data_IF_618329288787
#
_entry.id   IF_618329288787
#
_cell.length_a   1.000
_cell.length_b   1.000
_cell.length_c   1.000
_cell.angle_alpha   90.00
_cell.angle_beta   90.00
_cell.angle_gamma   90.00
#
_symmetry.space_group_name_H-M   'P 1'
#
loop_
_entity.id
_entity.type
_entity.pdbx_description
1 polymer ?
#
# COMPACT_ATOMS: atom_id res chain seq x y z
N UNK A 1 -0.76 -5.82 25.15
CA UNK A 1 -0.64 -5.50 24.10
C UNK A 1 -1.23 -6.60 23.22
N UNK A 2 -2.33 -5.59 22.10
CA UNK A 2 -2.94 -6.21 20.94
C UNK A 2 -1.83 -6.63 19.88
N UNK A 3 -1.59 -7.98 19.67
CA UNK A 3 -0.59 -8.50 18.66
C UNK A 3 -1.13 -8.22 17.18
N UNK A 4 -2.43 -8.07 16.67
CA UNK A 4 -3.20 -8.31 15.68
C UNK A 4 -3.10 -6.33 15.33
N UNK A 5 -2.91 -5.41 16.05
CA UNK A 5 -2.89 -4.28 15.80
C UNK A 5 -1.84 -3.92 14.58
N UNK A 6 -2.11 -3.39 13.58
CA UNK A 6 -1.52 -3.16 12.50
C UNK A 6 -0.22 -2.05 12.35
N UNK A 7 -0.59 -1.47 12.92
CA UNK A 7 0.66 -0.30 13.57
C UNK A 7 2.05 -0.37 14.21
N UNK A 8 1.41 -2.10 14.88
CA UNK A 8 2.68 -2.38 15.45
C UNK A 8 3.63 -3.24 14.49
N UNK A 9 3.35 -3.33 13.19
CA UNK A 9 3.54 -4.39 12.13
C UNK A 9 4.16 -3.33 11.12
N UNK A 10 5.46 -3.66 10.19
CA UNK A 10 5.95 -3.03 9.34
C UNK A 10 6.11 -3.50 8.17
N UNK A 11 5.79 -3.17 7.08
CA UNK A 11 5.94 -3.87 5.68
C UNK A 11 7.17 -3.56 5.14
N UNK A 12 7.91 -4.45 4.58
CA UNK A 12 8.99 -5.01 4.09
C UNK A 12 9.19 -4.81 2.39
N UNK A 13 9.22 -3.48 1.91
CA UNK A 13 9.21 -3.00 0.64
C UNK A 13 10.26 -3.83 -0.23
N UNK A 14 10.31 -3.57 -1.52
CA UNK A 14 11.38 -4.26 -2.48
C UNK A 14 12.63 -3.71 -2.14
N UNK A 15 13.05 -2.63 -1.61
CA UNK A 15 14.22 -1.69 -1.20
C UNK A 15 14.49 -2.69 0.33
N UNK A 16 14.31 -2.54 1.06
CA UNK A 16 14.78 -3.35 2.47
C UNK A 16 15.32 -4.93 2.15
N UNK A 17 14.24 -5.46 1.89
CA UNK A 17 14.52 -6.81 0.93
C UNK A 17 16.12 -6.74 0.12
N UNK A 18 16.07 -6.11 -0.73
CA UNK A 18 17.02 -6.26 -1.45
C UNK A 18 18.27 -5.68 -0.80
N UNK A 19 18.44 -4.36 -0.19
CA UNK A 19 19.27 -4.08 0.66
C UNK A 19 19.93 -5.41 1.86
N UNK A 20 19.31 -6.27 2.45
CA UNK A 20 19.01 -7.53 3.19
C UNK A 20 20.10 -8.52 2.24
N UNK A 21 19.44 -8.67 1.22
CA UNK A 21 20.20 -9.78 -0.04
C UNK A 21 21.23 -9.10 -0.78
N UNK A 22 21.47 -7.92 -0.84
CA UNK A 22 22.72 -7.64 -1.20
C UNK A 22 23.81 -7.57 0.02
N UNK A 23 23.48 -7.18 1.77
CA UNK A 23 24.26 -7.29 2.22
C UNK A 23 24.69 -9.03 2.70
N UNK A 24 24.11 -9.56 2.45
CA UNK A 24 24.56 -11.01 2.52
C UNK A 24 25.33 -11.69 1.10
N UNK A 25 25.26 -11.23 0.33
CA UNK A 25 26.05 -11.67 -1.02
C UNK A 25 27.62 -11.03 -1.18
N UNK A 26 27.37 -9.36 -0.16
CA UNK A 26 28.43 -9.00 -0.43
C UNK A 26 29.54 -8.99 0.84
N UNK A 27 28.84 -9.38 1.94
CA UNK A 27 29.58 -10.10 2.79
C UNK A 27 30.31 -11.94 2.66
N UNK A 28 29.42 -12.36 1.87
CA UNK A 28 29.66 -13.98 0.95
C UNK A 28 31.36 -13.23 0.46
N UNK A 29 30.98 -12.26 -0.84
CA UNK A 29 32.43 -11.87 -1.20
C UNK A 29 33.50 -11.66 -0.27
N UNK A 30 33.12 -10.52 0.81
CA UNK A 30 34.50 -10.36 1.34
C UNK A 30 35.24 -11.61 2.03
N UNK A 31 33.71 -12.38 2.40
CA UNK A 31 34.87 -14.02 3.11
C UNK A 31 35.54 -14.66 2.13
N UNK A 32 34.80 -14.56 0.58
CA UNK A 32 35.95 -15.32 -0.30
C UNK A 32 37.39 -14.86 -0.58
N UNK A 33 37.33 -12.82 -0.84
CA UNK A 33 37.79 -12.35 -0.95
C UNK A 33 39.22 -12.99 0.22
N UNK A 34 38.78 -12.63 1.34
CA UNK A 34 39.67 -13.14 2.73
C UNK A 34 40.46 -14.19 2.86
N UNK A 35 39.78 -15.13 2.45
CA UNK A 35 40.11 -16.84 2.05
C UNK A 35 41.39 -17.15 0.95
N UNK A 36 41.44 -15.94 -0.29
CA UNK A 36 41.97 -16.12 -1.14
C UNK A 36 43.17 -15.40 -0.72
N UNK A 37 43.54 -14.25 -0.06
CA UNK A 37 44.41 -13.05 0.77
C UNK A 37 45.17 -14.57 1.68
N UNK A 38 44.78 -15.00 2.39
CA UNK A 38 45.11 -16.01 3.47
C UNK A 38 45.88 -16.89 2.39
N UNK A 39 45.47 -17.51 1.61
CA UNK A 39 45.72 -18.79 0.65
C UNK A 39 47.08 -17.90 -0.12
N UNK A 40 47.40 -16.66 -0.44
CA UNK A 40 48.27 -16.07 -1.06
C UNK A 40 49.37 -15.47 -0.41
N UNK A 41 49.19 -15.64 1.11
CA UNK A 41 49.92 -15.67 1.75
C UNK A 41 50.71 -16.46 2.58
N UNK A 42 49.63 -17.36 2.76
CA UNK A 42 50.32 -19.10 3.06
C UNK A 42 51.24 -19.48 1.72
N UNK A 43 50.87 -19.32 0.84
CA UNK A 43 52.02 -19.49 -0.69
C UNK A 43 52.54 -18.70 -1.02
N UNK A 44 52.97 -17.68 -0.26
CA UNK A 44 53.96 -16.30 -0.45
C UNK A 44 54.42 -16.00 -2.38
N UNK A 45 52.66 -15.95 -2.85
CA UNK A 45 52.50 -15.61 -3.71
C UNK A 45 51.64 -13.94 -3.62
N UNK A 46 51.97 -13.37 -4.79
CA UNK A 46 51.43 -11.43 -4.95
C UNK A 46 49.91 -11.92 -4.62
N UNK A 47 49.43 -10.92 -4.07
CA UNK A 47 47.74 -10.72 -3.89
C UNK A 47 47.42 -9.93 -5.30
N UNK A 48 46.65 -10.81 -6.08
CA UNK A 48 45.94 -10.07 -7.25
C UNK A 48 44.63 -10.17 -7.05
N UNK A 49 43.94 -8.86 -6.54
CA UNK A 49 42.70 -8.37 -6.58
C UNK A 49 41.62 -8.57 -7.66
N UNK A 50 41.92 -8.58 -8.75
CA UNK A 50 41.18 -9.18 -9.87
C UNK A 50 41.08 -10.89 -10.16
N UNK A 51 42.15 -11.51 -9.61
CA UNK A 51 41.69 -12.85 -9.15
C UNK A 51 40.91 -13.28 -8.28
N UNK A 52 40.73 -12.34 -6.90
CA UNK A 52 40.11 -12.79 -6.07
C UNK A 52 38.70 -12.49 -5.83
N UNK A 53 38.28 -11.00 -6.68
CA UNK A 53 37.39 -10.67 -6.88
C UNK A 53 35.95 -11.19 -7.91
N UNK A 54 35.57 -12.18 -7.75
CA UNK A 54 35.07 -12.71 -8.30
C UNK A 54 32.72 -12.35 -8.43
N UNK A 55 32.99 -11.57 -9.92
CA UNK A 55 31.89 -10.57 -9.63
C UNK A 55 30.38 -11.92 -10.23
N UNK A 56 30.66 -12.86 -10.16
CA UNK A 56 29.50 -13.78 -10.50
C UNK A 56 28.71 -14.56 -9.08
N UNK A 57 29.43 -14.14 -7.84
CA UNK A 57 28.76 -14.31 -6.96
C UNK A 57 27.72 -13.28 -6.28
N UNK A 58 27.72 -12.16 -6.23
CA UNK A 58 26.82 -11.05 -6.44
C UNK A 58 25.60 -11.63 -8.10
N UNK A 59 26.30 -11.41 -8.78
CA UNK A 59 25.22 -11.74 -10.39
C UNK A 59 24.46 -12.75 -10.41
N UNK A 60 25.10 -14.29 -10.07
CA UNK A 60 24.14 -15.28 -9.98
C UNK A 60 23.49 -15.04 -8.61
N UNK A 61 24.10 -14.69 -7.51
CA UNK A 61 22.83 -14.80 -6.50
C UNK A 61 22.25 -14.06 -6.56
N UNK A 62 22.38 -12.96 -7.07
CA UNK A 62 21.15 -11.49 -7.96
C UNK A 62 19.56 -12.66 -8.23
N UNK A 63 20.39 -12.96 -9.38
CA UNK A 63 19.82 -13.60 -10.68
C UNK A 63 18.56 -14.73 -10.06
N UNK A 64 19.06 -15.83 -9.47
CA UNK A 64 18.93 -16.87 -8.48
C UNK A 64 17.58 -16.17 -7.54
N UNK A 65 17.96 -15.46 -6.52
CA UNK A 65 16.74 -15.32 -5.47
C UNK A 65 15.34 -14.58 -6.10
N UNK A 66 15.78 -13.22 -7.10
CA UNK A 66 15.03 -13.02 -8.21
C UNK A 66 14.11 -13.87 -8.96
N UNK A 67 14.88 -14.58 -9.79
CA UNK A 67 13.87 -15.68 -10.55
C UNK A 67 13.04 -17.04 -9.61
N UNK A 68 13.38 -17.36 -8.48
CA UNK A 68 13.25 -18.57 -7.80
C UNK A 68 12.16 -17.99 -6.44
N UNK A 69 12.46 -16.51 -6.20
CA UNK A 69 11.35 -16.28 -4.90
C UNK A 69 11.77 -16.48 -3.85
N UNK A 70 13.54 -17.42 -2.89
CA UNK A 70 13.97 -17.84 -2.37
C UNK A 70 14.88 -16.29 -1.93
N UNK A 71 14.70 -16.07 -0.88
CA UNK A 71 15.25 -14.85 -0.12
C UNK A 71 16.45 -15.55 0.87
N UNK A 72 17.81 -15.86 0.53
CA UNK A 72 18.49 -16.38 1.81
C UNK A 72 19.62 -17.37 0.74
N UNK A 73 20.65 -18.18 1.82
CA UNK A 73 21.89 -18.85 1.26
C UNK A 73 20.95 -19.90 0.91
N UNK A 74 21.53 -20.76 -0.95
CA UNK A 74 20.69 -21.65 -1.03
C UNK A 74 21.14 -22.98 -0.91
N UNK A 75 22.03 -23.09 0.18
CA UNK A 75 22.64 -24.29 0.94
C UNK A 75 21.80 -24.41 2.05
N UNK A 76 21.11 -23.45 2.11
CA UNK A 76 20.24 -23.76 3.76
C UNK A 76 18.61 -22.62 3.20
N UNK A 77 17.80 -23.99 2.49
CA UNK A 77 16.54 -23.72 1.95
C UNK A 77 15.58 -23.56 3.31
N UNK A 78 15.61 -24.68 4.20
CA UNK A 78 14.50 -24.64 5.32
C UNK A 78 14.41 -23.01 5.86
N UNK A 79 15.40 -22.15 5.82
CA UNK A 79 15.54 -20.41 6.60
C UNK A 79 15.65 -19.56 5.51
N UNK A 80 14.52 -19.83 4.23
CA UNK A 80 14.85 -18.82 3.47
C UNK A 80 13.36 -18.50 3.31
N UNK A 81 13.01 -16.72 3.27
CA UNK A 81 11.97 -16.49 2.88
C UNK A 81 11.28 -16.71 1.58
N UNK A 82 10.52 -17.79 1.16
CA UNK A 82 9.90 -18.16 0.54
C UNK A 82 8.99 -17.05 -0.38
N UNK A 83 8.73 -17.09 -1.52
CA UNK A 83 7.15 -16.32 -2.20
C UNK A 83 7.61 -15.24 -1.86
N UNK A 84 8.49 -14.47 -1.97
CA UNK A 84 8.97 -12.78 -1.94
C UNK A 84 8.61 -12.20 -3.76
N UNK A 85 9.10 -12.68 -4.29
CA UNK A 85 9.21 -12.96 -6.00
C UNK A 85 8.18 -13.88 -6.47
N UNK A 86 7.49 -13.03 -7.23
CA UNK A 86 5.83 -14.00 -7.80
C UNK A 86 5.94 -13.57 -9.13
N UNK A 87 5.38 -14.03 -10.39
CA UNK A 87 5.81 -13.63 -11.76
C UNK A 87 4.55 -12.96 -11.87
N UNK A 88 4.38 -11.61 -12.78
CA UNK A 88 3.48 -10.70 -12.52
C UNK A 88 1.90 -11.34 -13.28
N UNK A 89 1.17 -10.87 -12.85
CA UNK A 89 -0.23 -11.44 -13.10
C UNK A 89 -0.45 -10.94 -14.06
N UNK A 90 -0.76 -10.86 -15.32
CA UNK A 90 -1.15 -9.88 -16.37
C UNK A 90 -2.49 -10.40 -17.25
N UNK A 91 -2.93 -11.06 -16.73
CA UNK A 91 -4.58 -10.93 -16.97
C UNK A 91 -5.12 -9.67 -17.49
N UNK A 92 -5.99 -9.13 -16.77
CA UNK A 92 -6.26 -7.47 -17.25
C UNK A 92 -5.37 -6.83 -16.44
N UNK A 93 -5.55 -5.29 -16.93
CA UNK A 93 -4.43 -4.03 -16.38
C UNK A 93 -5.25 -3.72 -15.04
N UNK A 94 -6.14 -4.02 -14.17
CA UNK A 94 -6.57 -4.11 -13.20
C UNK A 94 -5.83 -5.00 -12.12
N UNK A 95 -5.67 -6.26 -13.16
CA UNK A 95 -4.86 -7.67 -12.06
C UNK A 95 -3.58 -7.46 -11.73
N UNK A 96 -2.85 -6.75 -12.82
CA UNK A 96 -1.63 -6.23 -12.43
C UNK A 96 -1.32 -5.08 -11.30
N UNK A 97 -2.22 -4.24 -11.99
CA UNK A 97 -1.90 -2.85 -10.51
C UNK A 97 -2.32 -3.77 -9.12
N UNK A 98 -3.08 -4.43 -9.25
CA UNK A 98 -3.51 -5.06 -7.61
C UNK A 98 -2.32 -5.98 -7.35
N UNK A 99 -1.76 -6.81 -8.74
CA UNK A 99 -0.81 -7.87 -8.26
C UNK A 99 0.19 -6.64 -7.30
N UNK A 100 1.19 -5.74 -7.92
CA UNK A 100 2.22 -4.94 -7.48
C UNK A 100 1.56 -4.29 -6.28
N UNK A 101 0.26 -3.82 -5.42
CA UNK A 101 0.14 -3.92 -4.46
C UNK A 101 -0.07 -4.34 -3.19
N UNK A 102 0.15 -6.00 -3.29
CA UNK A 102 -0.04 -7.29 -2.87
C UNK A 102 1.03 -7.56 -1.33
N UNK A 103 0.65 -7.74 -0.78
CA UNK A 103 1.77 -7.79 0.93
C UNK A 103 0.86 -9.31 1.15
N UNK A 104 2.27 -9.49 1.90
CA UNK A 104 2.12 -11.13 2.01
C UNK A 104 2.25 -11.31 3.56
N UNK A 105 1.62 -11.64 4.21
CA UNK A 105 1.93 -12.02 5.83
C UNK A 105 2.70 -13.39 5.64
N UNK A 106 4.28 -13.49 6.44
CA UNK A 106 5.52 -14.44 6.31
C UNK A 106 4.59 -15.92 7.57
N UNK A 107 3.33 -16.20 7.44
CA UNK A 107 2.52 -16.96 7.95
C UNK A 107 2.56 -18.43 7.40
N UNK A 108 2.58 -19.42 7.65
CA UNK A 108 2.46 -21.08 7.25
C UNK A 108 0.78 -20.73 6.91
N UNK A 109 0.94 -21.41 5.34
CA UNK A 109 -0.87 -21.28 4.69
C UNK A 109 -1.32 -22.44 5.20
N UNK A 110 -0.81 -23.39 6.19
CA UNK A 110 -1.42 -24.55 6.61
C UNK A 110 -2.21 -24.03 8.16
N UNK A 111 -1.50 -23.19 8.40
CA UNK A 111 -2.08 -22.71 10.15
C UNK A 111 -3.44 -21.88 10.06
N UNK A 112 -4.31 -22.77 10.77
CA UNK A 112 -5.48 -22.63 10.92
C UNK A 112 -5.82 -21.10 12.01
N UNK A 113 -4.94 -20.28 12.27
CA UNK A 113 -4.99 -19.67 13.29
C UNK A 113 -6.13 -18.64 12.87
N UNK A 114 -7.04 -17.90 13.40
CA UNK A 114 -7.59 -17.35 12.77
C UNK A 114 -7.48 -15.72 13.18
N UNK A 115 -6.95 -15.44 14.16
CA UNK A 115 -6.84 -13.71 14.52
C UNK A 115 -5.98 -12.84 13.51
N UNK A 116 -4.71 -13.54 13.03
CA UNK A 116 -4.42 -12.55 11.31
C UNK A 116 -4.74 -12.72 10.11
N UNK A 117 -5.78 -13.08 10.09
CA UNK A 117 -6.17 -13.40 8.86
C UNK A 117 -7.98 -12.82 9.38
N UNK A 118 -8.26 -12.26 10.38
CA UNK A 118 -9.63 -11.60 10.27
C UNK A 118 -9.76 -10.02 9.91
N UNK A 119 -10.37 -9.32 10.07
CA UNK A 119 -10.43 -8.11 9.51
C UNK A 119 -10.36 -7.21 10.69
N UNK A 120 -8.91 -6.73 10.89
CA UNK A 120 -8.93 -6.09 12.41
C UNK A 120 -9.25 -4.30 12.08
N UNK A 121 -9.23 -3.48 13.04
CA UNK A 121 -10.29 -2.17 12.74
C UNK A 121 -8.97 -1.32 12.45
N UNK A 122 -7.39 -1.44 12.99
CA UNK A 122 -6.77 -0.80 12.63
C UNK A 122 -6.17 -0.94 10.67
N UNK A 123 -6.71 -1.83 10.10
CA UNK A 123 -7.09 -1.78 8.74
C UNK A 123 -7.54 -0.80 8.03
N UNK A 124 -8.41 -0.02 8.82
CA UNK A 124 -8.65 1.03 8.08
C UNK A 124 -8.48 2.30 7.25
N UNK A 125 -8.55 2.29 6.12
CA UNK A 125 -8.02 2.97 5.34
C UNK A 125 -6.42 2.89 5.15
N UNK A 126 -5.74 1.40 5.56
CA UNK A 126 -4.62 1.37 5.12
C UNK A 126 -4.38 -0.01 4.11
N UNK A 127 -5.45 -0.53 4.34
CA UNK A 127 -5.78 -2.13 3.52
C UNK A 127 -7.09 -1.81 2.75
N UNK A 128 -7.22 -2.80 2.15
CA UNK A 128 -8.63 -2.89 1.13
C UNK A 128 -9.35 -4.15 2.22
N UNK A 129 -10.71 -3.48 2.92
CA UNK A 129 -11.40 -4.59 3.49
C UNK A 129 -12.00 -6.01 2.44
N UNK A 130 -12.23 -5.69 1.48
CA UNK A 130 -12.47 -6.70 0.57
C UNK A 130 -11.76 -7.79 -0.38
N UNK A 131 -10.83 -7.05 -0.72
CA UNK A 131 -9.46 -7.39 -1.61
C UNK A 131 -8.66 -8.94 -1.18
N UNK A 132 -9.20 -9.76 -0.43
CA UNK A 132 -8.17 -10.90 -0.65
C UNK A 132 -9.02 -12.12 -1.28
N UNK A 133 -7.83 -13.05 -1.02
CA UNK A 133 -7.90 -14.69 -2.36
C UNK A 133 -9.28 -15.49 -1.24
N UNK A 134 -9.73 -16.25 -1.70
CA UNK A 134 -10.68 -17.16 -1.26
C UNK A 134 -9.60 -18.29 -0.65
N UNK A 135 -10.17 -19.08 0.35
CA UNK A 135 -9.67 -20.23 0.72
C UNK A 135 -8.55 -20.07 1.96
N UNK A 136 -7.18 -20.98 2.19
CA UNK A 136 -5.78 -20.99 2.52
C UNK A 136 -5.36 -19.80 2.56
N UNK A 137 -5.41 -18.71 1.65
CA UNK A 137 -4.63 -17.42 1.95
C UNK A 137 -5.75 -16.27 2.53
N UNK A 138 -6.46 -16.43 2.98
CA UNK A 138 -7.54 -15.63 3.01
C UNK A 138 -7.37 -15.02 4.46
N UNK A 139 -7.65 -13.68 4.28
CA UNK A 139 -6.54 -12.71 5.39
C UNK A 139 -5.18 -12.77 5.33
N UNK A 140 -4.28 -13.10 4.66
CA UNK A 140 -2.54 -13.12 5.16
C UNK A 140 -2.12 -12.54 4.08
N UNK A 141 -2.70 -12.49 2.77
CA UNK A 141 -2.55 -11.85 1.59
C UNK A 141 -3.68 -10.55 1.30
N UNK A 142 -3.37 -9.42 1.15
CA UNK A 142 -3.96 -8.41 1.84
C UNK A 142 -3.39 -7.24 0.81
N UNK A 143 -4.74 -6.17 0.09
CA UNK A 143 -4.21 -5.52 -0.79
C UNK A 143 -4.30 -3.85 0.06
N UNK A 144 -2.85 -2.96 -0.65
CA UNK A 144 -3.18 -1.89 -0.45
C UNK A 144 -4.53 -1.07 -0.32
N UNK A 145 -4.89 0.12 0.34
CA UNK A 145 -6.21 0.90 -0.43
C UNK A 145 -5.42 1.80 -1.20
N UNK A 146 -6.40 2.83 -1.44
CA UNK A 146 -5.60 3.52 -3.09
C UNK A 146 -4.98 4.54 -2.31
N UNK A 147 -5.08 5.38 -1.55
CA UNK A 147 -4.21 6.50 -0.86
C UNK A 147 -3.10 5.79 0.01
N UNK A 148 -3.25 4.76 0.48
CA UNK A 148 -2.22 4.27 1.24
C UNK A 148 -0.91 3.85 0.88
N UNK A 149 0.42 4.62 1.03
CA UNK A 149 1.79 5.12 1.15
C UNK A 149 2.36 4.43 2.20
N UNK A 150 3.58 4.25 1.44
CA UNK A 150 4.37 3.18 2.61
C UNK A 150 5.66 4.09 2.86
N UNK A 151 5.68 4.48 4.08
CA UNK A 151 7.48 5.06 4.78
C UNK A 151 8.39 4.39 3.86
N UNK A 152 9.17 5.56 3.38
CA UNK A 152 10.31 5.32 2.65
C UNK A 152 11.81 5.04 4.06
N UNK A 153 11.54 5.83 4.76
CA UNK A 153 12.16 5.91 6.24
C UNK A 153 12.77 7.53 6.23
N UNK A 154 13.18 8.02 6.91
CA UNK A 154 14.09 9.04 7.36
C UNK A 154 15.01 9.29 8.32
N UNK A 155 15.89 9.87 8.02
CA UNK A 155 16.99 10.19 9.24
C UNK A 155 16.99 11.01 10.44
N UNK A 156 17.11 9.68 11.43
CA UNK A 156 16.25 10.11 12.93
C UNK A 156 17.39 10.98 13.58
N UNK A 157 18.87 12.02 13.22
CA UNK A 157 19.71 12.57 13.89
C UNK A 157 19.21 14.02 14.25
N UNK A 158 18.23 14.49 13.13
CA UNK A 158 17.81 16.11 12.82
C UNK A 158 16.65 15.84 13.82
N UNK A 159 15.89 14.58 14.17
CA UNK A 159 14.46 15.03 14.96
C UNK A 159 15.29 14.73 16.57
N UNK A 160 16.59 13.88 16.76
CA UNK A 160 16.97 13.81 17.82
C UNK A 160 18.17 15.20 18.53
N UNK A 161 18.51 15.87 17.29
CA UNK A 161 19.03 17.10 17.63
C UNK A 161 18.13 18.16 18.18
N UNK A 162 17.22 18.04 17.65
CA UNK A 162 15.93 18.75 17.48
C UNK A 162 15.54 18.89 19.07
N UNK A 163 15.03 17.45 19.53
CA UNK A 163 14.91 16.92 20.82
C UNK A 163 15.78 17.29 21.95
N UNK A 164 16.84 17.19 21.16
CA UNK A 164 17.95 17.93 22.60
C UNK A 164 18.13 19.61 22.83
N UNK A 165 18.02 20.11 22.23
CA UNK A 165 17.76 21.56 21.54
C UNK A 165 16.52 22.35 22.24
N UNK A 166 15.23 21.42 22.07
CA UNK A 166 13.97 21.57 22.75
C UNK A 166 13.68 21.26 24.20
N UNK A 167 14.74 21.09 24.74
CA UNK A 167 14.86 20.68 26.45
C UNK A 167 14.68 19.50 26.49
N UNK A 168 15.22 18.30 25.91
CA UNK A 168 15.09 16.92 26.63
C UNK A 168 15.82 16.85 27.52
N UNK A 169 15.73 16.20 28.47
CA UNK A 169 16.34 15.86 29.73
C UNK A 169 16.98 14.55 29.79
N UNK A 170 18.40 13.96 29.92
CA UNK A 170 18.59 13.08 29.98
C UNK A 170 18.37 11.96 31.06
N UNK A 171 18.66 10.69 30.70
CA UNK A 171 18.52 9.72 31.79
C UNK A 171 19.01 10.04 32.98
N UNK A 172 20.08 10.21 32.76
CA UNK A 172 21.17 10.80 34.06
C UNK A 172 20.90 11.71 34.95
N UNK A 173 20.39 12.57 34.00
CA UNK A 173 20.15 14.07 35.08
C UNK A 173 18.64 13.65 35.92
N UNK A 174 17.81 13.22 34.99
CA UNK A 174 16.67 13.13 36.01
C UNK A 174 16.30 12.35 36.49
N UNK A 175 17.41 10.77 36.97
CA UNK A 175 17.30 9.75 37.58
C UNK A 175 16.89 10.47 39.49
N UNK A 176 16.64 11.34 39.86
CA UNK A 176 16.69 11.89 40.77
C UNK A 176 15.17 12.90 41.23
N UNK A 177 14.83 13.23 39.98
CA UNK A 177 13.77 13.99 39.73
C UNK A 177 12.55 13.49 40.64
N UNK A 178 11.49 13.89 41.33
CA UNK A 178 10.60 13.70 42.02
C UNK A 178 9.05 14.13 41.08
N UNK A 179 9.37 14.71 40.10
CA UNK A 179 8.34 15.66 39.18
C UNK A 179 7.93 14.38 37.87
N UNK A 180 6.37 13.85 37.91
CA UNK A 180 5.97 12.97 36.80
C UNK A 180 6.68 13.62 35.44
N UNK A 181 7.22 13.48 34.75
CA UNK A 181 7.52 13.40 33.35
C UNK A 181 7.27 12.68 32.49
N UNK A 182 6.81 13.29 31.12
CA UNK A 182 6.77 12.25 29.68
C UNK A 182 7.66 11.38 29.50
N UNK A 183 8.04 10.27 29.43
CA UNK A 183 9.03 9.43 28.67
C UNK A 183 9.12 10.00 27.04
N UNK A 184 10.09 10.51 26.55
CA UNK A 184 10.43 10.71 24.86
C UNK A 184 11.24 9.12 24.30
N UNK A 185 10.30 8.20 23.31
CA UNK A 185 11.12 7.41 22.60
C UNK A 185 11.30 7.88 21.22
N UNK A 186 12.58 7.90 20.74
CA UNK A 186 12.59 7.86 19.23
C UNK A 186 13.03 6.34 18.83
N UNK A 187 12.31 5.81 17.60
CA UNK A 187 12.43 4.44 17.35
C UNK A 187 12.34 3.60 18.27
N UNK A 188 11.93 3.54 19.68
CA UNK A 188 11.92 2.56 20.18
C UNK A 188 12.99 2.59 21.59
N UNK A 189 14.17 3.40 21.55
CA UNK A 189 15.42 4.41 21.90
C UNK A 189 14.72 5.29 22.80
N UNK A 190 14.96 5.04 24.68
CA UNK A 190 14.39 5.96 25.26
C UNK A 190 15.40 7.02 25.23
N UNK A 191 15.37 8.04 24.49
CA UNK A 191 16.45 9.21 24.63
C UNK A 191 15.88 10.03 25.89
N UNK A 192 15.21 10.59 26.67
CA UNK A 192 15.20 11.05 27.80
C UNK A 192 13.62 11.33 28.12
N UNK A 193 13.33 12.42 29.17
CA UNK A 193 12.56 12.84 29.31
C UNK A 193 12.04 14.26 29.30
N UNK A 194 10.87 14.59 29.08
CA UNK A 194 10.14 16.08 28.78
C UNK A 194 9.34 16.29 29.77
N UNK A 195 9.18 17.64 30.32
CA UNK A 195 7.96 18.29 31.46
C UNK A 195 6.84 18.80 31.13
N UNK A 196 7.18 19.35 29.73
CA UNK A 196 5.72 19.97 28.57
C UNK A 196 5.49 19.14 27.24
N UNK A 197 5.20 17.88 27.27
CA UNK A 197 4.77 17.27 26.34
C UNK A 197 4.04 17.89 25.48
N UNK A 198 3.26 18.45 25.76
CA UNK A 198 2.16 19.37 24.98
C UNK A 198 2.57 20.23 23.63
N UNK A 199 3.36 21.19 24.50
CA UNK A 199 3.75 22.08 23.97
C UNK A 199 4.85 21.51 22.66
N UNK A 200 5.63 20.80 23.13
CA UNK A 200 6.46 19.37 22.23
C UNK A 200 6.39 19.14 21.03
N UNK A 201 4.92 18.63 21.30
CA UNK A 201 3.97 17.70 19.87
C UNK A 201 3.50 18.21 18.93
N UNK A 202 3.40 19.80 19.97
CA UNK A 202 2.48 20.73 18.62
C UNK A 202 4.09 21.74 17.70
N UNK A 203 5.13 21.59 18.47
CA UNK A 203 5.96 22.18 17.55
C UNK A 203 6.67 21.41 16.55
N UNK A 204 6.46 19.63 16.97
CA UNK A 204 7.11 18.91 16.06
C UNK A 204 6.13 18.60 14.70
N UNK A 205 4.83 18.82 15.01
CA UNK A 205 3.67 18.77 13.73
C UNK A 205 3.84 20.13 13.25
N UNK A 206 3.89 21.08 13.80
CA UNK A 206 4.30 22.10 12.76
C UNK A 206 5.51 22.36 11.96
N UNK A 207 6.57 21.64 12.57
CA UNK A 207 7.88 21.85 11.54
C UNK A 207 6.98 20.74 10.91
N UNK A 208 6.65 19.33 11.03
CA UNK A 208 6.23 18.24 9.65
C UNK A 208 5.22 19.16 8.62
N UNK A 209 4.50 19.84 9.35
CA UNK A 209 3.78 20.43 8.45
C UNK A 209 4.58 22.17 7.64
N UNK A 210 5.62 22.01 7.60
CA UNK A 210 6.39 22.86 7.17
C UNK A 210 7.55 22.12 6.24
N UNK A 211 7.85 20.94 6.23
CA UNK A 211 8.31 20.09 5.72
C UNK A 211 10.11 20.15 6.11
N UNK A 212 10.36 20.82 7.33
CA UNK A 212 11.52 20.92 8.16
C UNK A 212 11.46 19.34 8.52
N UNK A 213 10.91 18.61 9.19
CA UNK A 213 10.73 17.38 8.98
C UNK A 213 9.88 16.19 8.50
N UNK A 214 10.55 15.40 8.09
CA UNK A 214 10.48 14.71 6.84
C UNK A 214 8.26 14.35 7.28
N UNK A 215 7.49 14.68 5.98
CA UNK A 215 6.44 14.60 6.53
C UNK A 215 5.83 12.66 7.19
N UNK A 216 6.62 11.78 6.72
CA UNK A 216 6.50 10.45 7.30
C UNK A 216 6.86 9.89 8.52
N UNK A 217 7.40 11.26 9.60
CA UNK A 217 7.38 11.46 11.00
C UNK A 217 6.25 11.14 11.20
N UNK A 218 6.29 10.09 12.42
CA UNK A 218 5.23 9.83 13.28
C UNK A 218 5.30 10.32 14.69
N UNK A 219 4.16 10.86 15.36
CA UNK A 219 4.36 11.77 16.47
C UNK A 219 3.01 10.98 17.18
N UNK A 220 3.41 9.98 18.37
CA UNK A 220 2.19 9.72 19.06
C UNK A 220 2.13 9.74 20.48
N UNK A 221 1.53 10.83 21.24
CA UNK A 221 1.47 10.81 22.29
C UNK A 221 0.48 10.39 23.21
N UNK A 222 1.01 9.19 24.09
CA UNK A 222 0.19 8.47 25.13
C UNK A 222 -0.19 9.24 26.49
N UNK A 223 -0.98 9.81 26.91
CA UNK A 223 -1.20 10.69 27.90
C UNK A 223 -1.36 9.62 29.03
N UNK A 224 -1.91 8.58 29.09
CA UNK A 224 -2.04 7.95 30.22
C UNK A 224 -0.71 6.68 30.46
N UNK A 225 -0.16 6.57 29.92
CA UNK A 225 1.01 5.73 29.59
C UNK A 225 2.63 6.96 30.14
N UNK A 226 2.06 8.30 29.94
CA UNK A 226 3.00 9.34 29.90
C UNK A 226 4.07 9.42 29.06
N UNK A 227 3.71 8.89 27.87
CA UNK A 227 5.12 8.42 26.69
C UNK A 227 4.61 9.38 25.89
N UNK A 228 5.75 9.58 25.16
CA UNK A 228 5.99 10.32 23.56
C UNK A 228 6.77 9.61 22.92
N UNK A 229 5.87 9.02 21.83
CA UNK A 229 6.54 7.89 20.62
C UNK A 229 7.09 8.54 19.40
N UNK A 230 8.20 8.78 18.75
CA UNK A 230 8.56 9.04 17.38
C UNK A 230 9.37 8.10 16.64
N UNK A 231 8.28 7.85 15.50
CA UNK A 231 9.12 6.70 14.41
C UNK A 231 9.29 7.82 12.96
N UNK A 232 10.51 6.96 12.79
CA UNK A 232 11.04 7.85 11.48
C UNK A 232 11.71 6.49 10.54
N UNK A 233 11.25 4.94 11.20
CA UNK A 233 11.62 3.80 10.01
C UNK A 233 10.91 3.65 9.37
N UNK A 234 11.14 3.29 8.46
CA UNK A 234 10.82 2.68 7.19
C UNK A 234 9.95 1.56 6.98
N UNK A 235 8.56 1.12 5.90
CA UNK A 235 7.53 0.40 6.26
C UNK A 235 6.57 0.65 7.21
N UNK A 236 6.29 1.17 7.83
CA UNK A 236 4.77 2.08 8.06
C UNK A 236 3.77 2.34 7.44
N UNK A 237 2.67 2.29 7.37
CA UNK A 237 1.60 2.32 6.21
C UNK A 237 1.00 3.65 6.93
N UNK A 238 1.32 4.81 6.17
CA UNK A 238 0.50 6.28 6.26
C UNK A 238 -0.71 6.36 5.09
N UNK A 239 -1.62 7.23 5.62
CA UNK A 239 -2.35 7.67 4.62
C UNK A 239 -2.72 9.08 4.78
N UNK A 240 -2.90 10.13 3.70
CA UNK A 240 -3.31 11.53 3.98
C UNK A 240 -4.13 11.47 4.31
N UNK A 241 -4.49 13.01 5.28
CA UNK A 241 -5.77 13.10 5.58
C UNK A 241 -6.15 14.84 5.93
N UNK A 242 -7.25 15.58 5.67
CA UNK A 242 -7.07 16.73 5.85
C UNK A 242 -6.87 17.60 6.74
N UNK A 243 -6.15 18.33 7.60
CA UNK A 243 -6.29 18.97 8.60
C UNK A 243 -7.22 19.83 9.14
N UNK A 244 -8.05 19.55 10.29
CA UNK A 244 -9.08 20.40 11.03
C UNK A 244 -8.03 21.32 11.90
N UNK A 245 -8.58 22.52 11.82
CA UNK A 245 -8.45 23.60 12.68
C UNK A 245 -9.13 24.12 13.25
N UNK A 246 -9.71 24.48 14.63
CA UNK A 246 -10.82 25.26 14.93
C UNK A 246 -11.90 24.51 14.41
N UNK A 247 -12.08 23.69 14.02
CA UNK A 247 -13.17 23.24 13.65
C UNK A 247 -13.75 23.45 12.10
N UNK A 248 -12.56 23.96 11.35
CA UNK A 248 -12.83 23.82 10.55
C UNK A 248 -11.22 23.31 9.31
N UNK A 249 -12.04 22.76 8.09
CA UNK A 249 -10.44 22.67 7.33
C UNK A 249 -9.85 24.05 6.23
N UNK A 250 -8.14 23.18 6.66
CA UNK A 250 -7.05 23.95 6.65
C UNK A 250 -7.37 24.07 4.89
N UNK A 251 -8.28 23.14 3.99
CA UNK A 251 -8.46 23.36 2.88
C UNK A 251 -9.49 23.97 2.41
N UNK A 252 -9.04 25.35 1.97
CA UNK A 252 -10.08 26.32 1.24
C UNK A 252 -10.56 26.04 -0.31
N UNK A 253 -11.17 26.79 -0.99
CA UNK A 253 -12.12 26.89 -2.44
C UNK A 253 -10.64 27.54 -3.38
N UNK A 254 -9.80 28.39 -2.43
CA UNK A 254 -8.59 28.98 -3.45
C UNK A 254 -7.71 28.26 -3.78
N UNK A 255 -7.29 26.85 -2.40
CA UNK A 255 -6.16 26.13 -2.80
C UNK A 255 -6.91 24.96 -4.33
N UNK A 256 -8.17 24.76 -4.21
CA UNK A 256 -9.00 24.09 -5.07
C UNK A 256 -8.78 24.36 -6.10
N UNK A 257 -9.14 25.71 -6.56
CA UNK A 257 -8.93 26.73 -7.50
C UNK A 257 -7.49 27.14 -8.05
N UNK A 258 -6.38 26.65 -7.21
CA UNK A 258 -5.01 26.65 -7.68
C UNK A 258 -4.77 25.71 -8.25
N UNK A 259 -5.31 24.11 -7.81
CA UNK A 259 -5.18 22.79 -8.37
C UNK A 259 -5.59 23.19 -9.96
N UNK A 260 -6.38 23.31 -9.75
CA UNK A 260 -7.39 22.98 -11.39
C UNK A 260 -7.28 24.19 -12.75
N UNK A 261 -6.26 25.45 -12.12
CA UNK A 261 -5.98 26.19 -12.94
C UNK A 261 -3.95 26.42 -12.94
N UNK A 262 -3.83 25.35 -12.70
CA UNK A 262 -2.48 25.45 -12.69
C UNK A 262 -1.76 26.72 -11.94
N UNK A 263 -1.41 27.40 -10.56
CA UNK A 263 -1.53 28.37 -10.05
C UNK A 263 -0.20 28.07 -9.67
N UNK A 264 1.02 29.28 -9.85
CA UNK A 264 1.81 29.29 -9.80
C UNK A 264 2.79 29.77 -8.25
N UNK A 265 3.34 29.16 -7.27
CA UNK A 265 3.82 30.13 -6.21
C UNK A 265 5.07 30.82 -6.10
N UNK A 266 5.40 31.86 -5.57
CA UNK A 266 6.66 32.85 -5.71
C UNK A 266 7.61 32.11 -6.23
N UNK A 267 7.91 30.89 -5.46
CA UNK A 267 9.11 29.83 -6.64
C UNK A 267 9.02 29.48 -7.67
N UNK A 268 8.14 29.66 -8.50
CA UNK A 268 7.36 29.61 -10.50
C UNK A 268 6.98 28.19 -10.07
N UNK A 269 6.79 27.17 -8.83
CA UNK A 269 6.11 26.00 -9.00
C UNK A 269 5.04 25.61 -8.96
N UNK A 270 4.46 24.93 -9.56
CA UNK A 270 3.15 24.70 -9.83
C UNK A 270 2.21 24.06 -8.40
N UNK A 271 1.33 24.59 -7.95
CA UNK A 271 0.54 24.06 -6.98
C UNK A 271 0.05 22.58 -7.26
N UNK A 272 0.89 21.44 -6.52
CA UNK A 272 0.40 19.95 -6.87
C UNK A 272 0.38 19.14 -5.51
N UNK A 273 -0.58 18.00 -5.06
CA UNK A 273 0.23 17.50 -4.13
C UNK A 273 1.26 17.72 -3.32
N UNK A 274 2.39 17.71 -3.58
CA UNK A 274 3.41 18.02 -2.82
C UNK A 274 3.38 19.49 -1.65
N UNK A 275 2.53 20.32 -2.72
CA UNK A 275 2.73 21.57 -2.06
C UNK A 275 0.92 21.70 -0.75
N UNK A 276 0.33 21.02 -1.13
CA UNK A 276 -0.75 20.73 -0.30
C UNK A 276 -0.13 19.98 1.41
N UNK A 277 1.18 19.54 0.86
CA UNK A 277 1.90 18.72 2.18
C UNK A 277 2.64 19.76 3.02
N UNK A 278 3.37 20.25 2.21
CA UNK A 278 4.23 21.39 2.93
C UNK A 278 3.84 22.44 2.97
N UNK A 279 2.42 22.87 3.00
CA UNK A 279 1.76 23.81 3.56
C UNK A 279 0.61 23.05 4.30
N UNK A 280 1.18 22.28 4.86
CA UNK A 280 -0.24 22.05 6.29
C UNK A 280 -1.03 21.76 5.54
N UNK A 281 -1.32 21.34 4.61
CA UNK A 281 -2.94 21.11 3.94
C UNK A 281 -3.87 19.63 4.14
N UNK A 282 -2.36 19.20 4.25
CA UNK A 282 -2.54 17.11 4.30
C UNK A 282 -1.62 16.89 5.03
N UNK A 283 -1.79 16.13 6.12
CA UNK A 283 -1.01 15.34 6.66
C UNK A 283 -1.10 13.70 7.04
N UNK A 284 -0.19 13.16 6.27
CA UNK A 284 0.08 11.52 6.69
C UNK A 284 -0.25 11.16 8.03
N UNK A 285 -0.95 10.21 8.24
CA UNK A 285 -1.11 9.80 9.65
C UNK A 285 -0.43 8.12 9.47
N UNK A 286 -0.36 7.81 10.16
CA UNK A 286 0.49 6.19 10.59
C UNK A 286 -0.58 5.76 11.41
N UNK A 287 -1.21 4.11 11.22
CA UNK A 287 -1.72 3.51 11.75
C UNK A 287 -1.93 3.69 13.54
N UNK A 288 -0.95 4.26 14.03
CA UNK A 288 -0.15 4.32 15.37
C UNK A 288 -0.76 5.87 16.03
N UNK A 289 -0.64 6.65 15.08
CA UNK A 289 -0.67 8.25 15.26
C UNK A 289 -2.17 8.05 14.90
N UNK A 290 -3.23 7.20 14.55
CA UNK A 290 -4.20 7.25 14.31
C UNK A 290 -4.94 6.89 15.78
N UNK A 291 -4.08 6.17 16.59
CA UNK A 291 -4.88 6.02 18.05
C UNK A 291 -5.07 7.78 19.28
N UNK A 292 -4.31 8.51 18.33
CA UNK A 292 -4.23 9.77 19.55
C UNK A 292 -5.47 11.12 18.93
N UNK A 293 -5.80 10.93 17.51
CA UNK A 293 -6.44 11.66 16.64
C UNK A 293 -7.85 11.06 16.56
N UNK A 294 -9.00 12.38 15.75
CA UNK A 294 -10.08 12.41 15.92
C UNK A 294 -10.32 12.75 15.02
N UNK A 295 -10.83 12.02 13.72
CA UNK A 295 -11.22 12.12 12.30
C UNK A 295 -12.86 11.99 11.59
N UNK A 296 -13.33 13.19 11.46
CA UNK A 296 -14.28 13.23 10.61
C UNK A 296 -14.51 12.57 9.30
N UNK A 297 -16.01 11.88 9.27
CA UNK A 297 -15.92 11.29 7.79
C UNK A 297 -16.36 11.18 6.86
N UNK A 298 -16.77 13.10 6.88
CA UNK A 298 -17.17 13.71 5.69
C UNK A 298 -17.16 15.53 6.62
N UNK A 299 -17.12 16.24 5.62
CA UNK A 299 -17.26 18.10 6.01
C UNK A 299 -18.25 18.16 6.41
N UNK A 300 -19.19 17.53 5.98
CA UNK A 300 -21.08 17.92 6.72
C UNK A 300 -20.52 17.54 7.87
N UNK A 301 -20.08 16.35 8.23
CA UNK A 301 -20.01 16.42 9.94
C UNK A 301 -19.52 16.99 11.11
N UNK A 302 -18.33 18.18 10.46
CA UNK A 302 -17.84 18.76 10.73
C UNK A 302 -18.50 19.90 10.88
N UNK A 303 -19.47 20.27 9.86
CA UNK A 303 -20.40 21.52 10.00
C UNK A 303 -21.23 21.21 11.13
N UNK A 304 -21.85 20.06 11.14
CA UNK A 304 -22.89 20.05 11.83
C UNK A 304 -21.88 20.08 13.57
N UNK A 305 -21.02 19.34 14.12
CA UNK A 305 -20.67 19.62 15.22
C UNK A 305 -20.71 21.29 15.48
N UNK A 306 -20.05 22.15 14.84
CA UNK A 306 -19.65 23.40 14.63
C UNK A 306 -20.98 23.91 15.10
N UNK A 307 -21.85 23.82 14.28
CA UNK A 307 -23.75 23.73 14.62
C UNK A 307 -23.99 23.59 15.90
N UNK A 308 -23.87 22.63 16.65
CA UNK A 308 -24.36 22.11 17.73
C UNK A 308 -22.94 22.78 18.64
N UNK A 309 -21.93 22.95 18.53
CA UNK A 309 -21.06 23.95 19.38
C UNK A 309 -21.87 25.07 19.76
N UNK A 310 -22.39 26.01 18.66
CA UNK A 310 -22.45 27.17 18.57
C UNK A 310 -24.13 26.84 19.00
N UNK A 311 -24.53 25.50 19.89
CA UNK A 311 -26.44 25.70 20.30
C UNK A 311 -27.37 25.71 19.03
N UNK A 312 -26.82 25.94 18.04
CA UNK A 312 -27.35 25.66 16.65
C UNK A 312 -28.33 24.15 16.29
N UNK A 313 -29.40 24.01 16.29
CA UNK A 313 -29.57 22.24 16.03
C UNK A 313 -29.65 22.50 14.50
N UNK A 314 -28.60 21.48 13.99
CA UNK A 314 -27.93 21.16 12.82
C UNK A 314 -29.14 20.91 11.70
N UNK A 315 -30.20 19.78 12.39
CA UNK A 315 -30.87 19.31 11.63
C UNK A 315 -32.46 20.55 11.59
N UNK A 316 -31.87 21.48 12.03
CA UNK A 316 -32.73 22.63 11.60
C UNK A 316 -33.21 23.05 10.61
N UNK A 317 -32.17 23.06 9.65
CA UNK A 317 -32.29 23.29 8.24
C UNK A 317 -32.14 21.80 7.41
N UNK A 318 -32.10 20.96 7.90
CA UNK A 318 -32.39 19.89 6.99
C UNK A 318 -33.91 19.75 6.42
N UNK A 319 -33.83 19.31 5.27
CA UNK A 319 -34.93 19.55 4.61
C UNK A 319 -36.66 18.27 5.28
N UNK A 320 -37.00 18.55 4.50
CA UNK A 320 -38.14 17.21 4.68
C UNK A 320 -37.38 15.64 4.58
N UNK A 321 -37.52 14.80 5.44
CA UNK A 321 -36.38 13.58 5.71
C UNK A 321 -36.82 12.64 4.48
N UNK A 322 -35.77 12.40 3.94
CA UNK A 322 -35.66 11.63 2.94
C UNK A 322 -35.01 10.24 3.14
N UNK A 323 -36.07 9.43 2.83
CA UNK A 323 -35.88 8.11 3.19
C UNK A 323 -35.12 7.30 2.44
N UNK A 324 -34.82 8.00 1.59
CA UNK A 324 -33.90 6.93 0.30
C UNK A 324 -32.52 7.36 0.97
N UNK A 325 -32.18 8.40 1.50
CA UNK A 325 -31.14 9.04 2.04
C UNK A 325 -30.24 7.88 3.21
N UNK A 326 -28.93 7.92 3.14
CA UNK A 326 -28.09 6.77 3.96
C UNK A 326 -28.79 7.46 5.76
N UNK A 327 -28.86 6.37 6.32
CA UNK A 327 -28.90 6.91 7.82
C UNK A 327 -27.14 7.25 8.39
N UNK A 328 -27.37 8.55 8.69
CA UNK A 328 -26.13 9.00 9.66
C UNK A 328 -26.49 8.83 11.00
N UNK A 329 -25.04 8.39 11.71
CA UNK A 329 -24.93 8.42 13.69
C UNK A 329 -25.14 9.63 14.04
N UNK A 330 -25.91 9.92 15.36
CA UNK A 330 -25.72 11.39 16.05
C UNK A 330 -24.13 11.61 16.19
N UNK A 331 -23.28 12.74 16.04
CA UNK A 331 -22.58 12.69 16.10
C UNK A 331 -22.55 13.67 17.54
N UNK A 332 -21.52 13.17 18.60
CA UNK A 332 -21.37 14.03 19.51
C UNK A 332 -19.75 13.90 20.39
N UNK A 333 -18.88 14.31 19.06
CA UNK A 333 -17.74 14.52 19.38
C UNK A 333 -17.87 15.90 18.99
N UNK A 334 -16.71 16.45 20.15
CA UNK A 334 -16.50 18.04 20.51
C UNK A 334 -15.32 18.66 20.04
N UNK A 335 -14.77 17.89 19.49
CA UNK A 335 -13.06 18.16 19.22
C UNK A 335 -12.41 17.35 17.87
N UNK A 336 -12.58 17.82 16.60
CA UNK A 336 -11.90 17.39 15.17
C UNK A 336 -10.72 17.45 15.06
N UNK A 337 -9.77 16.72 14.63
CA UNK A 337 -8.63 17.00 14.30
C UNK A 337 -8.00 16.92 12.94
N UNK A 338 -8.98 15.98 12.36
CA UNK A 338 -8.90 15.81 10.67
C UNK A 338 -9.70 15.64 10.45
N UNK A 339 -9.61 15.22 9.03
CA UNK A 339 -11.08 14.89 8.08
C UNK A 339 -10.91 14.05 7.26
N UNK A 340 -11.20 13.03 6.81
CA UNK A 340 -11.48 11.91 5.61
C UNK A 340 -11.60 12.61 4.49
N UNK A 341 -10.07 12.19 3.06
CA UNK A 341 -10.55 13.20 1.89
C UNK A 341 -11.91 12.21 1.62
N UNK A 342 -11.84 11.00 1.21
CA UNK A 342 -13.06 10.37 1.07
C UNK A 342 -13.69 9.11 1.34
N UNK A 343 -14.71 8.58 2.06
CA UNK A 343 -14.86 7.34 2.37
C UNK A 343 -14.31 6.06 1.85
N UNK A 344 -14.74 6.44 0.50
CA UNK A 344 -14.17 5.54 -0.68
C UNK A 344 -12.67 4.78 -1.24
N UNK A 345 -11.58 5.65 -0.95
CA UNK A 345 -10.43 5.82 -0.70
C UNK A 345 -9.81 4.50 0.24
N UNK A 346 -10.70 4.09 1.10
CA UNK A 346 -10.31 2.78 1.85
C UNK A 346 -10.40 1.53 1.31
N UNK A 347 -11.00 1.24 -0.55
CA UNK A 347 -11.19 0.70 -0.98
C UNK A 347 -9.88 0.19 -1.74
N UNK A 348 -9.43 -0.92 -2.30
CA UNK A 348 -8.48 -1.66 -3.00
C UNK A 348 -8.64 -1.36 -4.50
N UNK A 349 -7.70 -1.41 -5.63
CA UNK A 349 -7.49 -1.59 -6.85
C UNK A 349 -9.03 -2.78 -7.16
N UNK A 350 -9.25 -3.80 -7.08
CA UNK A 350 -9.90 -3.95 -7.28
C UNK A 350 -11.64 -4.31 -7.09
N UNK A 351 -11.76 -3.96 -5.78
CA UNK A 351 -12.74 -3.34 -4.78
C UNK A 351 -13.29 -2.25 -5.52
N UNK A 352 -12.30 -1.29 -5.77
CA UNK A 352 -13.19 0.17 -6.16
C UNK A 352 -13.61 0.32 -7.58
N UNK A 353 -13.60 -0.28 -8.37
CA UNK A 353 -14.30 -0.87 -9.98
C UNK A 353 -15.34 -1.65 -9.55
N UNK A 354 -16.16 -1.92 -8.40
CA UNK A 354 -17.26 -2.66 -8.51
C UNK A 354 -18.43 -1.26 -8.38
N UNK A 355 -19.75 -1.12 -9.01
CA UNK A 355 -20.69 0.06 -8.97
C UNK A 355 -21.33 -0.45 -7.22
N UNK A 356 -21.46 0.74 -6.52
CA UNK A 356 -22.30 0.68 -5.69
C UNK A 356 -22.02 -0.55 -4.20
N UNK A 357 -20.29 -0.20 -3.97
CA UNK A 357 -20.06 -1.57 -3.33
C UNK A 357 -20.59 -1.38 -1.79
N UNK A 358 -20.78 -0.30 -1.20
CA UNK A 358 -21.45 -0.20 -0.05
C UNK A 358 -22.83 -0.22 -0.39
N UNK A 359 -23.71 -0.87 -1.03
CA UNK A 359 -24.80 -1.64 -1.16
C UNK A 359 -24.94 -3.08 -1.10
N UNK A 360 -24.15 -3.82 -1.30
CA UNK A 360 -23.78 -5.00 -1.67
C UNK A 360 -22.98 -6.00 -0.38
N UNK A 361 -23.92 -7.10 -0.16
CA UNK A 361 -23.57 -7.93 0.69
C UNK A 361 -22.15 -8.17 0.95
N UNK A 362 -21.86 -7.99 2.32
CA UNK A 362 -19.96 -7.96 2.09
C UNK A 362 -19.13 -8.88 1.32
N UNK A 363 -19.67 -10.55 1.80
CA UNK A 363 -18.80 -11.04 0.61
C UNK A 363 -19.10 -11.58 -0.74
N UNK A 364 -20.24 -10.90 -1.46
CA UNK A 364 -20.26 -10.15 -2.73
C UNK A 364 -19.40 -9.64 -2.88
N UNK A 365 -18.66 -8.73 -2.54
CA UNK A 365 -17.49 -7.41 -3.14
C UNK A 365 -15.87 -8.55 -2.67
N UNK A 366 -16.20 -9.31 -1.76
CA UNK A 366 -14.68 -10.27 -1.93
C UNK A 366 -14.77 -10.86 -2.83
N UNK A 367 -15.77 -11.98 -3.17
CA UNK A 367 -15.81 -12.35 -4.64
C UNK A 367 -15.55 -11.77 -5.63
N UNK A 368 -15.92 -10.70 -6.21
CA UNK A 368 -15.94 -10.00 -6.99
C UNK A 368 -14.69 -9.15 -7.66
N UNK A 369 -14.10 -9.31 -6.45
CA UNK A 369 -12.27 -8.22 -5.97
C UNK A 369 -11.53 -9.49 -6.77
N UNK A 370 -11.72 -10.84 -6.14
CA UNK A 370 -11.20 -12.22 -6.41
C UNK A 370 -11.09 -12.43 -8.10
N UNK A 371 -12.62 -12.66 -8.31
CA UNK A 371 -12.43 -13.32 -9.90
C UNK A 371 -12.31 -12.33 -10.75
N UNK A 372 -12.37 -10.60 -10.57
CA UNK A 372 -11.87 -9.61 -11.41
C UNK A 372 -10.52 -9.74 -11.97
N UNK A 373 -9.88 -10.76 -10.94
CA UNK A 373 -8.69 -10.97 -11.55
C UNK A 373 -8.40 -11.96 -12.80
N UNK A 374 -9.51 -12.53 -12.53
CA UNK A 374 -9.65 -13.53 -14.03
C UNK A 374 -10.38 -13.58 -15.08
N UNK A 375 -10.61 -11.91 -15.33
CA UNK A 375 -11.18 -11.40 -15.98
C UNK A 375 -10.31 -11.39 -17.40
N UNK A 376 -11.42 -11.32 -18.54
CA UNK A 376 -10.74 -10.74 -19.94
C UNK A 376 -11.12 -9.58 -20.40
N UNK A 377 -9.63 -8.74 -20.91
CA UNK A 377 -9.87 -7.64 -21.53
C UNK A 377 -8.35 -7.21 -22.05
N UNK A 378 -7.92 -5.92 -22.23
CA UNK A 378 -6.58 -6.02 -22.90
C UNK A 378 -5.73 -5.30 -21.54
N UNK A 379 -4.84 -6.05 -21.60
CA UNK A 379 -3.52 -5.47 -20.31
C UNK A 379 -2.76 -5.03 -20.71
N UNK A 380 -2.17 -4.69 -22.16
CA UNK A 380 -1.34 -3.55 -22.13
C UNK A 380 -1.57 -2.94 -24.01
N UNK A 381 -1.57 -2.36 -24.45
CA UNK A 381 -1.86 -1.61 -25.70
C UNK A 381 -0.64 -2.45 -26.51
N UNK A 382 0.62 -2.69 -26.04
CA UNK A 382 1.68 -2.86 -26.75
C UNK A 382 1.70 -4.69 -26.87
N UNK A 383 0.49 -5.00 -26.71
CA UNK A 383 0.44 -6.93 -26.56
C UNK A 383 0.40 -7.50 -27.95
N UNK A 384 0.60 -7.12 -29.21
CA UNK A 384 0.90 -7.53 -30.84
C UNK A 384 2.39 -7.63 -30.55
N UNK A 385 3.24 -6.84 -29.97
CA UNK A 385 5.00 -6.65 -29.87
C UNK A 385 5.29 -7.45 -29.17
N UNK A 386 4.82 -8.02 -27.91
CA UNK A 386 5.31 -8.62 -26.75
C UNK A 386 4.82 -9.68 -26.94
N UNK A 387 6.35 -10.53 -26.60
CA UNK A 387 6.31 -12.40 -26.96
C UNK A 387 5.74 -12.99 -25.50
N UNK A 388 4.28 -12.99 -24.85
CA UNK A 388 3.81 -13.20 -23.53
C UNK A 388 3.60 -14.87 -23.91
N UNK A 389 3.86 -15.87 -22.88
CA UNK A 389 3.76 -17.18 -23.15
C UNK A 389 2.17 -18.02 -23.15
N UNK A 390 1.27 -17.05 -22.45
CA UNK A 390 -0.25 -17.07 -22.65
C UNK A 390 -0.51 -15.25 -22.39
N UNK A 391 -1.65 -15.16 -23.64
CA UNK A 391 -2.32 -13.46 -23.56
C UNK A 391 -3.76 -14.35 -24.13
N UNK A 392 -4.81 -13.26 -23.27
CA UNK A 392 -6.16 -13.63 -23.35
C UNK A 392 -6.62 -12.29 -23.53
N UNK A 393 -7.09 -11.78 -25.63
CA UNK A 393 -7.59 -10.10 -25.37
C UNK A 393 -8.81 -10.39 -26.19
N UNK A 394 -10.21 -9.90 -25.28
CA UNK A 394 -11.54 -9.33 -25.95
C UNK A 394 -11.23 -8.53 -26.85
N UNK A 395 -12.15 -9.20 -28.22
CA UNK A 395 -12.41 -8.07 -29.22
C UNK A 395 -13.10 -7.03 -29.38
N UNK A 396 -14.04 -6.87 -29.00
CA UNK A 396 -14.60 -5.40 -28.49
C UNK A 396 -14.72 -4.98 -26.84
N UNK A 397 -13.66 -4.37 -26.37
CA UNK A 397 -14.13 -4.44 -24.63
C UNK A 397 -14.66 -2.89 -24.59
N UNK A 398 -15.65 -2.81 -24.20
CA UNK A 398 -17.02 -1.87 -23.71
C UNK A 398 -16.08 -0.83 -22.72
N UNK A 399 -16.60 0.35 -22.35
CA UNK A 399 -16.44 1.02 -21.23
C UNK A 399 -17.60 0.66 -20.42
N UNK A 400 -17.54 0.42 -19.08
CA UNK A 400 -18.55 0.38 -18.11
C UNK A 400 -19.59 1.14 -18.29
N UNK A 401 -21.11 1.18 -18.28
CA UNK A 401 -22.37 2.25 -18.10
C UNK A 401 -22.24 2.53 -16.63
N UNK A 402 -22.39 2.30 -15.84
CA UNK A 402 -22.02 2.35 -14.34
C UNK A 402 -20.40 2.10 -14.13
N UNK A 403 -19.72 3.69 -13.68
CA UNK A 403 -18.86 3.81 -13.11
C UNK A 403 -18.39 4.56 -11.82
N UNK A 404 -17.45 4.15 -11.28
CA UNK A 404 -16.82 5.02 -10.20
C UNK A 404 -15.84 6.09 -10.62
N UNK A 405 -16.00 7.09 -9.85
CA UNK A 405 -15.05 7.83 -9.89
C UNK A 405 -13.55 7.49 -10.54
N UNK A 406 -13.48 6.74 -9.06
CA UNK A 406 -11.88 5.47 -8.95
C UNK A 406 -11.27 5.20 -10.33
N UNK A 407 -12.27 4.62 -11.33
CA UNK A 407 -12.07 4.42 -12.44
C UNK A 407 -11.15 5.09 -13.70
N UNK A 408 -11.36 6.26 -12.84
CA UNK A 408 -10.56 7.66 -14.19
C UNK A 408 -8.82 7.61 -13.63
N UNK A 409 -9.15 7.81 -12.44
CA UNK A 409 -7.34 7.21 -11.79
C UNK A 409 -6.55 5.57 -12.27
N UNK A 410 -7.45 4.64 -12.32
CA UNK A 410 -6.97 3.80 -12.52
C UNK A 410 -7.20 3.11 -13.87
N UNK A 411 -7.15 4.32 -15.13
CA UNK A 411 -7.32 4.07 -16.36
C UNK A 411 -7.82 3.03 -17.02
N UNK A 412 -9.36 2.13 -16.02
CA UNK A 412 -10.25 1.09 -16.38
C UNK A 412 -11.06 1.75 -17.67
N UNK A 413 -11.03 3.30 -17.84
CA UNK A 413 -12.29 2.96 -18.64
C UNK A 413 -11.40 3.10 -20.27
N UNK A 414 -10.26 3.17 -20.24
CA UNK A 414 -9.04 3.42 -21.57
C UNK A 414 -8.41 1.91 -22.04
N UNK A 415 -8.63 0.85 -20.82
CA UNK A 415 -8.18 -0.51 -20.75
C UNK A 415 -9.44 -0.98 -20.14
N UNK A 416 -10.51 -1.24 -20.47
CA UNK A 416 -11.79 -2.21 -20.37
C UNK A 416 -11.65 -3.41 -19.60
N UNK A 417 -11.87 -4.13 -19.07
CA UNK A 417 -11.92 -5.81 -18.96
C UNK A 417 -13.31 -6.75 -18.92
N UNK A 418 -14.22 -5.90 -19.55
CA UNK A 418 -15.68 -6.43 -19.78
C UNK A 418 -16.64 -5.79 -20.72
N UNK A 419 -17.39 -5.79 -21.17
CA UNK A 419 -18.48 -5.36 -21.91
C UNK A 419 -20.28 -5.47 -21.72
N UNK A 420 -20.35 -4.84 -22.13
CA UNK A 420 -21.61 -4.44 -21.69
C UNK A 420 -23.14 -5.58 -22.38
N UNK A 421 -23.89 -6.11 -21.89
CA UNK A 421 -24.53 -6.51 -22.44
C UNK A 421 -26.15 -6.80 -22.00
N UNK A 422 -27.16 -6.79 -23.20
CA UNK A 422 -28.71 -6.22 -22.38
C UNK A 422 -28.82 -7.94 -21.70
N UNK A 423 -29.29 -7.96 -20.13
CA UNK A 423 -29.88 -8.88 -19.51
C UNK A 423 -30.93 -8.33 -18.67
N UNK A 424 -31.70 -9.81 -18.84
CA UNK A 424 -33.32 -10.23 -18.67
C UNK A 424 -33.04 -11.23 -17.29
N UNK A 425 -33.36 -10.46 -16.48
CA UNK A 425 -33.90 -11.84 -15.05
C UNK A 425 -35.28 -12.24 -15.54
N UNK A 426 -35.18 -13.75 -15.57
CA UNK A 426 -36.22 -14.16 -16.33
C UNK A 426 -36.33 -16.05 -15.84
N UNK A 427 -37.51 -16.75 -15.17
CA UNK A 427 -37.41 -17.92 -15.33
C UNK A 427 -37.70 -18.13 -16.64
N UNK A 428 -37.56 -18.98 -17.48
CA UNK A 428 -37.77 -19.34 -18.81
C UNK A 428 -36.66 -20.65 -19.40
N UNK A 429 -37.35 -21.77 -19.93
CA UNK A 429 -36.78 -23.13 -20.38
C UNK A 429 -35.79 -23.98 -19.67
N UNK A 430 -35.99 -23.88 -17.85
CA UNK A 430 -35.59 -24.07 -17.35
C UNK A 430 -33.77 -24.40 -17.03
N UNK A 431 -33.21 -23.61 -18.62
CA UNK A 431 -31.64 -23.90 -18.36
C UNK A 431 -31.19 -22.65 -18.15
N UNK A 432 -31.55 -22.19 -17.14
CA UNK A 432 -31.07 -21.32 -16.03
C UNK A 432 -30.96 -21.43 -14.97
N UNK A 433 -31.56 -22.37 -14.41
CA UNK A 433 -31.19 -22.71 -13.18
C UNK A 433 -29.73 -22.84 -12.04
N UNK A 434 -30.16 -22.52 -10.72
CA UNK A 434 -28.76 -23.09 -10.03
C UNK A 434 -27.55 -22.02 -10.39
N UNK A 435 -27.66 -20.73 -10.78
CA UNK A 435 -26.13 -20.18 -11.55
C UNK A 435 -26.05 -19.79 -12.71
N UNK A 436 -26.64 -20.73 -13.65
CA UNK A 436 -26.52 -21.27 -14.92
C UNK A 436 -27.37 -19.65 -15.68
N UNK A 437 -26.35 -19.81 -16.95
CA UNK A 437 -27.47 -18.38 -17.80
C UNK A 437 -27.21 -19.01 -19.50
N UNK A 438 -28.46 -18.65 -19.34
CA UNK A 438 -28.45 -18.77 -21.19
C UNK A 438 -28.22 -17.40 -21.89
N UNK A 439 -27.25 -18.09 -22.74
CA UNK A 439 -27.22 -17.04 -23.61
C UNK A 439 -27.45 -16.49 -25.15
N UNK A 440 -27.87 -15.69 -25.58
CA UNK A 440 -28.15 -15.68 -27.40
C UNK A 440 -27.51 -15.74 -28.00
N UNK A 441 -27.38 -16.66 -29.28
CA UNK A 441 -26.72 -17.48 -30.03
C UNK A 441 -26.35 -16.10 -31.08
N UNK A 442 -27.64 -15.57 -31.20
CA UNK A 442 -27.04 -14.01 -32.65
C UNK A 442 -26.17 -13.28 -32.11
N UNK A 443 -26.57 -13.02 -31.12
CA UNK A 443 -25.52 -12.14 -30.29
C UNK A 443 -24.13 -12.68 -30.00
N UNK A 444 -24.11 -14.14 -30.04
CA UNK A 444 -22.29 -14.74 -30.16
C UNK A 444 -22.39 -14.53 -31.24
N UNK A 445 -23.16 -15.17 -32.33
CA UNK A 445 -22.53 -14.71 -33.63
C UNK A 445 -21.94 -13.31 -34.29
N UNK A 446 -22.49 -12.26 -34.07
CA UNK A 446 -22.23 -10.83 -33.71
C UNK A 446 -20.97 -10.59 -33.05
N UNK A 447 -20.24 -11.74 -32.31
CA UNK A 447 -19.14 -11.31 -31.81
C UNK A 447 -19.15 -10.81 -30.10
N UNK A 448 -20.60 -10.92 -29.38
CA UNK A 448 -20.56 -11.12 -28.14
C UNK A 448 -18.81 -11.97 -27.23
N UNK A 449 -18.70 -11.63 -26.50
CA UNK A 449 -17.58 -11.97 -26.03
C UNK A 449 -16.60 -13.02 -26.69
N UNK A 450 -16.45 -12.27 -27.90
CA UNK A 450 -15.38 -13.09 -29.12
C UNK A 450 -13.75 -12.31 -28.06
N UNK A 451 -13.00 -13.36 -28.52
CA UNK A 451 -11.61 -13.53 -27.61
C UNK A 451 -10.67 -14.09 -28.11
N UNK A 452 -9.62 -13.50 -28.58
CA UNK A 452 -7.94 -13.97 -29.10
C UNK A 452 -7.21 -14.48 -27.89
N UNK A 453 -6.66 -16.29 -28.27
CA UNK A 453 -5.76 -16.43 -27.43
C UNK A 453 -3.91 -16.74 -28.20
N UNK A 454 -3.31 -15.97 -27.57
CA UNK A 454 -1.74 -16.34 -27.82
C UNK A 454 -1.21 -17.20 -26.90
N UNK A 455 -0.56 -17.34 -27.85
CA UNK A 455 0.28 -18.94 -27.06
C UNK A 455 1.78 -19.01 -27.63
N UNK A 456 2.34 -18.70 -26.91
CA UNK A 456 4.23 -18.70 -27.10
C UNK A 456 5.15 -19.46 -26.87
N UNK A 457 6.25 -20.21 -27.80
CA UNK A 457 6.57 -21.53 -27.24
C UNK A 457 8.31 -20.91 -27.60
N UNK A 458 8.75 -20.98 -26.49
CA UNK A 458 10.54 -21.09 -26.51
C UNK A 458 11.47 -21.97 -26.60
N UNK A 459 11.98 -21.85 -27.67
CA UNK A 459 12.94 -22.84 -28.04
C UNK A 459 15.10 -22.40 -27.48
N UNK A 460 15.82 -23.24 -27.50
CA UNK A 460 17.27 -22.95 -27.41
C UNK A 460 18.08 -24.07 -27.66
N UNK A 461 19.09 -23.67 -28.54
CA UNK A 461 19.91 -24.74 -29.39
C UNK A 461 20.93 -24.53 -28.06
N UNK A 462 21.18 -25.69 -27.23
CA UNK A 462 21.84 -26.61 -26.20
C UNK A 462 23.20 -26.40 -26.43
N UNK A 463 24.04 -26.08 -26.31
CA UNK A 463 26.04 -26.55 -26.34
C UNK A 463 25.97 -27.58 -25.41
N UNK A 464 25.93 -29.10 -25.42
CA UNK A 464 26.09 -30.51 -24.59
C UNK A 464 27.63 -30.18 -25.12
N UNK A 465 28.65 -30.43 -23.93
CA UNK A 465 30.01 -30.53 -23.86
C UNK A 465 30.48 -29.67 -24.74
N UNK A 466 32.25 -29.74 -25.23
CA UNK A 466 32.71 -29.01 -25.92
C UNK A 466 32.92 -28.55 -27.42
N UNK A 467 32.67 -29.18 -27.77
CA UNK A 467 32.30 -29.17 -29.83
C UNK A 467 30.53 -29.42 -30.15
N UNK A 468 29.83 -30.12 -29.16
CA UNK A 468 28.05 -30.37 -30.02
C UNK A 468 27.41 -29.66 -29.62
N UNK A 469 26.89 -28.74 -30.42
CA UNK A 469 25.50 -27.44 -30.87
C UNK A 469 24.42 -27.82 -31.02
N UNK A 470 23.33 -28.38 -30.65
CA UNK A 470 22.64 -28.73 -31.25
C UNK A 470 22.20 -27.78 -32.40
N UNK A 471 21.15 -28.17 -33.66
CA UNK A 471 20.97 -27.47 -34.46
C UNK A 471 19.70 -27.46 -34.79
N UNK A 472 18.80 -26.43 -34.84
CA UNK A 472 17.51 -26.54 -35.63
C UNK A 472 16.90 -27.26 -36.92
N UNK A 473 17.11 -28.05 -37.45
CA UNK A 473 16.37 -29.00 -38.26
C UNK A 473 15.05 -29.34 -38.33
N UNK A 474 14.47 -29.33 -40.35
CA UNK A 474 13.46 -30.18 -40.39
C UNK A 474 13.36 -31.41 -40.36
N UNK A 475 12.66 -32.18 -39.39
CA UNK A 475 12.72 -33.77 -39.37
C UNK A 475 12.58 -34.31 -40.42
#
# INVERSE_FOLDING_TARGET
DDRDHFGKKRLDLAGPLLAGLFRMLFKKLTRDVYRYLQKCVESHKEFNLSLAVKHQTITNGLKYSLATGNWGDQKKAMSSKAGVSQVLNRYTYASTLSHLRRTNTPLGREGKIAKPRQLHNTHWGMVCPAETPEGQACGLVKNLALMACISVGSYSAPVIEFLEEWGLESLEENAHSSTPCTKVFVNGVWMGVHRDPANLVKTIKKLRRKDDISPEVSVVRDIRERELRLYTDAGRVCRPLFIVENQQLALQKKHIKWLNQGYRDEDGEEFKWEQLVKNGIIELLDAEEEETVMICMTPEDLENSRLQSAGIDPRQNDGEYDPAARLKAGISAHTWTHCEIHPSMILGVCASIIPFPDHNQSPRNTYQSAMGKQAMGMYLTNFLVRMDTMANILYYPQKPLATTRSMEYLKFRELPAGQNAIVAILCYSGYNQEDSVIMNQSSIDRGLFRSIYYRSYMDLEKKSGVQQLEEFEKP
#
